data_IF_207767012493
#
_entry.id   IF_207767012493
#
_cell.length_a   1.000
_cell.length_b   1.000
_cell.length_c   1.000
_cell.angle_alpha   90.00
_cell.angle_beta   90.00
_cell.angle_gamma   90.00
#
_symmetry.space_group_name_H-M   'P 1'
#
loop_
_entity.id
_entity.type
_entity.pdbx_description
1 polymer ?
#
# COMPACT_ATOMS: atom_id res chain seq x y z
N UNK A 1 15.46 2.52 -5.93
CA UNK A 1 15.68 1.57 -4.69
C UNK A 1 17.26 1.61 -4.68
N UNK A 2 17.74 1.25 -3.13
CA UNK A 2 18.33 1.23 -2.93
C UNK A 2 19.93 0.48 -4.05
N UNK A 3 21.04 1.13 -3.63
CA UNK A 3 22.07 0.31 -4.60
C UNK A 3 22.29 -1.00 -3.79
N UNK A 4 22.86 -1.72 -5.04
CA UNK A 4 23.54 -3.24 -4.47
C UNK A 4 24.48 -2.73 -3.12
N UNK A 5 25.08 -1.53 -2.96
CA UNK A 5 25.91 -1.41 -2.05
C UNK A 5 25.21 -1.57 -0.34
N UNK A 6 23.95 -1.06 -0.35
CA UNK A 6 23.38 -1.00 0.57
C UNK A 6 22.79 -2.77 1.01
N UNK A 7 22.43 -3.43 0.26
CA UNK A 7 22.33 -5.01 0.27
C UNK A 7 23.35 -5.59 1.34
N UNK A 8 24.67 -4.96 0.22
CA UNK A 8 25.64 -6.15 0.96
C UNK A 8 26.37 -5.26 1.88
N UNK A 9 25.55 -3.94 3.03
CA UNK A 9 25.74 -3.68 4.04
C UNK A 9 26.01 -5.16 5.67
N UNK A 10 26.42 -4.93 6.33
CA UNK A 10 25.98 -6.54 7.57
C UNK A 10 24.25 -5.91 8.25
N UNK A 11 23.82 -6.72 8.50
CA UNK A 11 22.39 -6.55 8.59
C UNK A 11 22.44 -5.47 9.61
N UNK A 12 23.04 -5.69 10.86
CA UNK A 12 22.65 -4.74 11.62
C UNK A 12 23.59 -3.66 11.47
N UNK A 13 23.85 -3.06 10.25
CA UNK A 13 23.87 -1.73 9.76
C UNK A 13 22.62 -1.56 8.82
N UNK A 14 21.99 -1.89 7.87
CA UNK A 14 20.84 -2.10 7.47
C UNK A 14 19.77 -1.91 8.24
N UNK A 15 19.76 -2.31 9.40
CA UNK A 15 18.78 -2.28 10.26
C UNK A 15 19.09 -0.99 11.15
N UNK A 16 19.93 -0.27 11.45
CA UNK A 16 20.33 0.88 12.11
C UNK A 16 19.70 2.14 11.17
N UNK A 17 19.97 1.63 9.61
CA UNK A 17 19.36 3.08 8.62
C UNK A 17 17.72 3.08 8.38
N UNK A 18 17.47 2.07 8.55
CA UNK A 18 15.48 1.60 8.67
C UNK A 18 15.29 2.00 9.66
N UNK A 19 15.55 1.91 10.75
CA UNK A 19 15.29 2.41 12.28
C UNK A 19 15.24 3.87 11.95
N UNK A 20 16.46 4.24 12.10
CA UNK A 20 16.54 5.59 11.74
C UNK A 20 15.81 6.46 10.47
N UNK A 21 15.62 5.75 9.54
CA UNK A 21 14.63 6.32 8.96
C UNK A 21 12.90 5.92 9.39
N UNK A 22 12.77 5.10 9.69
CA UNK A 22 11.23 4.52 10.96
C UNK A 22 11.31 6.13 11.87
N UNK A 23 12.28 6.16 12.04
CA UNK A 23 12.03 7.94 13.47
C UNK A 23 11.94 8.78 12.67
N UNK A 24 12.45 9.23 11.54
CA UNK A 24 12.05 10.12 11.05
C UNK A 24 10.99 10.21 10.12
N UNK A 25 10.44 9.21 9.71
CA UNK A 25 8.75 9.18 8.67
C UNK A 25 7.93 9.37 9.61
N UNK A 26 8.47 8.36 10.76
CA UNK A 26 6.66 8.44 11.68
C UNK A 26 6.82 9.83 12.10
N UNK A 27 7.99 10.92 12.24
CA UNK A 27 7.97 12.15 12.83
C UNK A 27 6.99 13.18 12.02
N UNK A 28 7.49 12.96 10.67
CA UNK A 28 7.10 13.87 9.99
C UNK A 28 7.07 13.66 8.21
N UNK A 29 5.95 13.97 7.51
CA UNK A 29 5.96 13.63 6.10
C UNK A 29 6.76 13.73 5.32
N UNK A 30 6.91 13.07 3.87
CA UNK A 30 8.36 12.55 3.13
C UNK A 30 9.09 14.13 2.49
N UNK A 31 8.06 15.16 2.65
CA UNK A 31 8.54 16.47 2.59
C UNK A 31 9.34 17.09 3.25
N UNK A 32 9.26 17.05 4.31
CA UNK A 32 9.49 18.11 5.68
C UNK A 32 10.74 16.80 5.92
N UNK A 33 10.64 15.57 5.83
CA UNK A 33 11.61 14.60 6.03
C UNK A 33 13.07 14.79 6.11
N UNK A 34 14.10 15.15 6.62
CA UNK A 34 15.71 15.37 6.55
C UNK A 34 16.63 14.47 6.60
N UNK A 35 17.22 14.02 5.48
CA UNK A 35 18.46 13.24 5.16
C UNK A 35 19.50 13.55 6.45
N UNK A 36 19.86 14.90 6.85
CA UNK A 36 20.70 15.07 7.87
C UNK A 36 20.19 14.27 9.14
N UNK A 37 18.85 14.50 9.55
CA UNK A 37 18.44 13.80 10.75
C UNK A 37 18.55 12.30 10.70
N UNK A 38 18.51 11.59 9.60
CA UNK A 38 18.99 10.28 9.40
C UNK A 38 19.97 9.52 9.43
N UNK A 39 21.45 10.56 9.04
CA UNK A 39 22.32 10.46 8.58
C UNK A 39 22.92 10.29 9.87
N UNK A 40 22.85 11.37 11.07
CA UNK A 40 23.00 11.70 12.04
C UNK A 40 22.05 10.41 13.24
N UNK A 41 20.82 9.73 13.10
CA UNK A 41 20.89 8.75 13.98
C UNK A 41 21.09 7.37 13.58
N UNK A 42 21.26 7.37 11.85
CA UNK A 42 21.93 5.71 11.44
C UNK A 42 23.15 6.09 11.81
N UNK A 43 24.09 6.97 12.37
CA UNK A 43 25.27 7.19 12.27
C UNK A 43 26.31 6.55 11.24
N UNK A 44 26.00 7.63 10.25
CA UNK A 44 26.67 7.29 8.71
C UNK A 44 27.51 8.45 8.71
N UNK A 45 28.04 8.58 7.16
CA UNK A 45 28.43 9.72 6.77
C UNK A 45 27.32 10.28 5.49
N UNK A 46 27.77 11.16 5.19
CA UNK A 46 26.56 12.00 4.21
C UNK A 46 26.96 11.28 2.76
N UNK A 47 28.45 11.07 2.52
CA UNK A 47 28.56 10.02 1.49
C UNK A 47 28.42 8.69 1.34
N UNK A 48 28.14 8.18 2.60
CA UNK A 48 27.55 6.47 2.35
C UNK A 48 25.97 6.85 2.52
N UNK A 49 25.48 7.64 2.45
CA UNK A 49 23.58 8.00 2.28
C UNK A 49 23.53 7.91 1.14
N UNK A 50 24.59 9.27 0.14
CA UNK A 50 24.54 8.58 -1.13
C UNK A 50 24.70 7.44 -1.84
N UNK A 51 25.89 6.57 -1.41
CA UNK A 51 26.17 5.55 -2.17
C UNK A 51 24.91 4.40 -1.94
N UNK A 52 24.04 4.37 -0.90
CA UNK A 52 23.14 3.88 -0.72
C UNK A 52 21.63 3.74 -1.43
N UNK A 53 21.67 5.28 -1.29
CA UNK A 53 20.24 5.96 -1.64
C UNK A 53 20.81 6.94 -2.87
N UNK A 54 19.38 6.99 -3.74
CA UNK A 54 19.50 8.49 -4.52
C UNK A 54 19.12 9.87 -3.77
N UNK A 55 18.27 9.65 -3.19
CA UNK A 55 17.63 10.55 -2.04
C UNK A 55 16.91 9.94 -1.12
N UNK A 56 16.06 10.84 -0.72
CA UNK A 56 15.18 11.12 0.36
C UNK A 56 14.32 9.80 -0.17
N UNK A 57 13.66 10.25 -0.93
CA UNK A 57 12.63 9.59 -1.47
C UNK A 57 12.40 8.02 -1.70
N UNK A 58 13.83 7.18 -2.22
CA UNK A 58 14.47 6.18 -2.76
C UNK A 58 14.26 5.79 -0.98
N UNK A 59 14.98 6.13 -0.57
CA UNK A 59 14.66 5.59 1.17
C UNK A 59 13.56 5.19 1.83
N UNK A 60 12.36 6.22 1.62
CA UNK A 60 11.23 6.70 1.96
C UNK A 60 10.59 5.47 1.40
N UNK A 61 10.57 5.04 -0.34
CA UNK A 61 9.57 4.26 -0.71
C UNK A 61 10.18 2.81 -0.30
N UNK A 62 11.45 2.39 -0.39
CA UNK A 62 12.18 1.40 0.22
C UNK A 62 12.03 0.99 1.96
N UNK A 63 11.93 1.96 2.95
CA UNK A 63 11.16 1.81 4.12
C UNK A 63 9.91 1.00 3.78
N UNK A 64 8.90 2.00 3.65
CA UNK A 64 7.67 1.68 2.83
C UNK A 64 7.29 -0.06 2.95
N UNK A 65 8.32 -0.16 1.63
CA UNK A 65 8.18 -1.57 1.22
C UNK A 65 8.38 -2.55 2.12
N UNK A 66 9.41 -2.21 3.16
CA UNK A 66 9.70 -3.52 4.14
C UNK A 66 8.57 -3.33 5.10
N UNK A 67 7.57 -2.36 5.51
CA UNK A 67 7.00 -2.86 6.79
C UNK A 67 5.50 -3.02 5.20
N UNK A 68 5.88 -3.85 4.10
CA UNK A 68 4.73 -3.87 3.18
C UNK A 68 4.58 -5.58 2.35
N UNK A 69 6.01 -5.94 2.83
CA UNK A 69 6.27 -7.20 1.93
C UNK A 69 5.49 -8.40 2.41
N UNK A 70 4.38 -8.41 3.36
CA UNK A 70 3.28 -9.74 3.47
C UNK A 70 2.12 -9.16 3.08
N UNK A 71 1.61 -7.74 2.25
CA UNK A 71 0.51 -7.28 2.52
C UNK A 71 -0.36 -7.62 0.92
N UNK A 72 0.55 -7.94 -0.02
CA UNK A 72 0.27 -8.42 -0.97
C UNK A 72 0.05 -10.12 -1.04
N UNK A 73 0.82 -10.76 -0.48
CA UNK A 73 0.64 -12.00 -0.23
C UNK A 73 -0.65 -12.58 0.83
N UNK A 74 -0.80 -11.76 1.85
CA UNK A 74 -1.95 -11.55 2.44
C UNK A 74 -3.42 -11.24 1.42
N UNK A 75 -3.50 -10.19 0.92
CA UNK A 75 -4.64 -10.20 -0.36
C UNK A 75 -4.78 -11.12 -1.19
N UNK A 76 -3.82 -11.95 -1.73
CA UNK A 76 -3.82 -13.15 -2.59
C UNK A 76 -3.98 -14.23 -1.41
N UNK A 77 -4.02 -14.70 -0.54
CA UNK A 77 -4.45 -15.66 0.40
C UNK A 77 -5.78 -15.09 0.90
N UNK A 78 -6.54 -14.12 1.25
CA UNK A 78 -7.83 -13.73 1.59
C UNK A 78 -8.67 -13.86 -0.06
N UNK A 79 -8.37 -14.29 -0.70
CA UNK A 79 -8.89 -13.98 -2.24
C UNK A 79 -9.22 -15.70 -2.04
N UNK A 80 -7.82 -16.55 -2.10
CA UNK A 80 -7.47 -17.86 -2.13
C UNK A 80 -8.70 -18.68 -0.93
N UNK A 81 -8.64 -17.93 0.66
CA UNK A 81 -9.63 -18.64 1.06
C UNK A 81 -11.41 -18.79 1.24
N UNK A 82 -11.47 -17.27 0.32
CA UNK A 82 -13.21 -17.20 -0.17
C UNK A 82 -13.26 -17.62 -1.61
N UNK A 83 -12.41 -18.76 -1.94
CA UNK A 83 -12.60 -20.02 -2.73
C UNK A 83 -12.95 -18.93 -4.53
N UNK A 84 -11.95 -17.84 -4.16
CA UNK A 84 -11.28 -16.74 -5.68
C UNK A 84 -12.98 -15.98 -5.69
N UNK A 85 -13.67 -15.58 -4.54
CA UNK A 85 -14.75 -14.37 -4.33
C UNK A 85 -13.42 -12.75 -4.11
N UNK A 86 -13.31 -12.35 -5.28
CA UNK A 86 -12.21 -10.96 -5.20
C UNK A 86 -12.96 -10.30 -4.16
N UNK A 87 -14.42 -10.07 -4.14
CA UNK A 87 -15.20 -8.35 -3.60
C UNK A 87 -15.47 -9.48 -1.72
N UNK A 88 -15.53 -10.86 -1.68
CA UNK A 88 -15.00 -11.10 -0.52
C UNK A 88 -13.90 -11.16 0.15
N UNK A 89 -12.57 -11.34 -0.45
CA UNK A 89 -11.08 -11.33 -0.53
C UNK A 89 -10.53 -9.91 -0.15
N UNK A 90 -11.31 -9.13 -0.85
CA UNK A 90 -11.19 -7.59 -0.71
C UNK A 90 -11.94 -6.94 0.69
N UNK A 91 -12.95 -7.18 1.33
CA UNK A 91 -13.41 -6.94 2.34
C UNK A 91 -12.47 -7.27 3.37
N UNK A 92 -12.49 -9.07 3.41
CA UNK A 92 -11.18 -9.51 4.51
C UNK A 92 -10.14 -8.75 4.48
N UNK A 93 -9.32 -7.97 3.62
CA UNK A 93 -8.06 -7.90 3.25
C UNK A 93 -8.21 -6.71 3.93
N UNK A 94 -9.39 -5.38 3.34
CA UNK A 94 -9.80 -4.79 4.13
C UNK A 94 -9.74 -4.01 5.60
N UNK A 95 -10.15 -5.51 6.17
CA UNK A 95 -10.73 -5.64 8.03
C UNK A 95 -9.21 -5.64 8.57
N UNK A 96 -8.48 -6.61 7.90
CA UNK A 96 -6.74 -6.57 8.30
C UNK A 96 -6.46 -5.80 8.19
N UNK A 97 -6.41 -4.70 7.05
CA UNK A 97 -5.37 -4.09 6.61
C UNK A 97 -5.60 -2.72 7.79
N UNK A 98 -6.80 -2.52 8.37
CA UNK A 98 -7.12 -1.65 9.04
C UNK A 98 -6.39 -1.39 10.25
N UNK A 99 -6.22 -2.28 11.01
CA UNK A 99 -5.47 -2.51 12.57
C UNK A 99 -4.01 -1.87 12.45
N UNK A 100 -3.56 -2.51 11.45
CA UNK A 100 -2.02 -2.04 11.02
C UNK A 100 -2.02 -0.83 10.62
N UNK A 101 -3.03 0.01 10.08
CA UNK A 101 -3.05 1.44 9.94
C UNK A 101 -3.05 2.28 10.83
N UNK A 102 -3.62 1.91 11.28
CA UNK A 102 -4.56 2.83 12.74
C UNK A 102 -4.37 2.95 13.98
N UNK A 103 -3.63 1.20 14.41
CA UNK A 103 -3.33 1.24 16.06
C UNK A 103 -2.00 0.40 16.09
N UNK A 104 -1.30 -0.02 14.70
CA UNK A 104 -0.01 -0.84 14.80
C UNK A 104 1.09 0.54 15.38
N UNK A 105 2.32 -0.62 14.98
CA UNK A 105 4.01 0.07 15.68
C UNK A 105 3.92 1.13 14.85
N UNK A 106 3.56 1.10 13.45
CA UNK A 106 3.77 1.80 12.36
C UNK A 106 2.87 2.94 12.25
N UNK A 107 1.45 3.56 12.79
CA UNK A 107 0.55 4.21 12.80
C UNK A 107 0.73 5.55 12.33
N UNK A 108 1.93 6.00 12.83
CA UNK A 108 2.36 7.47 12.41
C UNK A 108 2.33 7.66 11.12
N UNK A 109 4.02 6.88 10.60
CA UNK A 109 3.97 6.57 9.59
C UNK A 109 3.13 6.41 8.21
N UNK A 110 2.28 5.76 8.51
CA UNK A 110 0.96 5.45 7.67
C UNK A 110 -0.24 6.86 7.77
N UNK A 111 -0.30 7.41 9.64
CA UNK A 111 -0.93 8.65 9.18
C UNK A 111 -0.08 10.00 8.47
N UNK A 112 0.97 9.88 8.15
CA UNK A 112 1.95 11.03 7.70
C UNK A 112 1.51 10.68 5.96
N UNK A 113 1.54 9.13 5.83
CA UNK A 113 1.58 8.66 4.41
C UNK A 113 0.38 8.76 3.71
N UNK A 114 -0.75 8.96 4.36
CA UNK A 114 -1.92 8.88 3.90
C UNK A 114 -2.88 10.79 4.02
N UNK A 115 -2.05 11.26 4.77
CA UNK A 115 -2.43 12.50 4.83
C UNK A 115 -1.40 14.00 4.46
N UNK A 116 -0.56 13.50 4.05
CA UNK A 116 0.43 14.58 3.55
C UNK A 116 1.18 13.94 1.96
N UNK A 117 0.32 13.19 1.57
CA UNK A 117 0.45 12.68 -0.28
C UNK A 117 -0.13 13.40 -0.84
N UNK A 118 0.23 13.92 -1.80
CA UNK A 118 0.02 14.11 -3.23
C UNK A 118 -0.44 12.93 -4.01
N UNK A 119 -1.46 12.93 -5.11
CA UNK A 119 -1.72 12.15 -6.26
C UNK A 119 -0.58 11.71 -6.77
N UNK A 120 0.53 12.67 -7.08
CA UNK A 120 1.97 11.99 -7.46
C UNK A 120 2.70 11.37 -6.75
N UNK A 121 2.82 11.52 -5.33
CA UNK A 121 3.16 10.53 -4.18
C UNK A 121 2.47 8.96 -3.87
N UNK A 122 1.18 9.53 -4.67
CA UNK A 122 0.37 8.15 -4.33
C UNK A 122 0.64 6.97 -5.54
N UNK A 123 0.76 7.92 -6.60
CA UNK A 123 1.03 6.75 -8.00
C UNK A 123 2.67 5.91 -7.84
N UNK A 124 3.49 6.71 -6.71
CA UNK A 124 4.98 5.95 -6.28
C UNK A 124 4.25 4.92 -5.32
N UNK A 125 3.40 5.29 -4.67
CA UNK A 125 3.64 4.08 -3.39
C UNK A 125 2.22 2.77 -4.19
N UNK A 126 1.74 2.82 -4.81
CA UNK A 126 1.48 1.92 -5.82
C UNK A 126 1.82 1.00 -5.96
N UNK A 127 3.04 1.33 -6.90
CA UNK A 127 4.12 0.04 -6.98
C UNK A 127 4.61 -0.33 -5.86
N UNK A 128 4.75 0.31 -4.58
CA UNK A 128 5.34 -0.98 -3.30
C UNK A 128 4.45 -1.27 -2.89
N UNK A 129 2.91 -1.25 -3.19
CA UNK A 129 1.69 -1.71 -2.61
C UNK A 129 1.75 -3.45 -3.34
N UNK A 130 2.07 -2.96 -5.00
CA UNK A 130 2.39 -3.84 -5.76
C UNK A 130 3.70 -4.85 -6.03
N UNK A 131 3.93 -4.79 -4.47
CA UNK A 131 5.18 -6.22 -4.78
C UNK A 131 6.28 -5.39 -5.81
N UNK A 132 6.56 -4.04 -5.71
CA UNK A 132 7.53 -3.45 -7.13
C UNK A 132 8.65 -3.84 -6.60
N UNK A 133 9.70 -4.46 -7.48
CA UNK A 133 11.12 -4.02 -7.96
C UNK A 133 12.33 -5.12 -7.25
N UNK A 134 13.16 -5.69 -6.86
CA UNK A 134 14.48 -6.33 -7.03
C UNK A 134 15.65 -5.94 -8.22
N UNK A 135 16.14 -5.50 -7.90
CA UNK A 135 17.71 -5.07 -8.77
C UNK A 135 17.14 -4.64 -10.26
N UNK A 136 17.66 -3.96 -10.92
CA UNK A 136 18.13 -3.94 -12.42
C UNK A 136 17.11 -3.36 -13.16
N UNK A 137 17.81 -2.34 -14.28
CA UNK A 137 16.05 -1.13 -14.87
C UNK A 137 16.22 -2.90 -16.21
N UNK A 138 15.96 -3.72 -16.07
CA UNK A 138 15.61 -4.42 -17.48
C UNK A 138 14.33 -5.44 -17.21
N UNK A 139 13.29 -5.22 -16.04
CA UNK A 139 12.42 -6.32 -15.97
C UNK A 139 11.24 -5.46 -15.72
N UNK A 140 11.01 -4.61 -16.28
CA UNK A 140 9.16 -4.08 -15.60
C UNK A 140 8.37 -4.43 -16.16
N UNK A 141 8.25 -4.76 -17.61
CA UNK A 141 7.39 -5.68 -18.38
C UNK A 141 6.77 -6.62 -17.43
N UNK A 142 7.90 -7.43 -17.39
CA UNK A 142 7.92 -9.27 -17.21
C UNK A 142 7.54 -9.18 -15.89
N UNK A 143 7.57 -8.53 -14.89
CA UNK A 143 6.82 -8.60 -13.69
C UNK A 143 5.26 -7.89 -12.89
N UNK A 144 5.15 -7.40 -13.66
CA UNK A 144 3.70 -6.25 -14.06
C UNK A 144 2.98 -7.15 -14.44
N UNK A 145 3.37 -8.70 -15.17
CA UNK A 145 3.05 -9.37 -16.02
C UNK A 145 3.05 -10.63 -14.38
N UNK A 146 3.81 -10.87 -13.60
CA UNK A 146 3.67 -11.99 -12.17
C UNK A 146 2.65 -11.50 -11.10
N UNK A 147 2.53 -10.07 -10.87
CA UNK A 147 1.50 -9.95 -10.20
C UNK A 147 0.09 -10.12 -10.27
N UNK A 148 -0.02 -9.57 -11.86
CA UNK A 148 -1.45 -9.84 -12.61
C UNK A 148 -1.38 -11.52 -12.62
N UNK A 149 -0.61 -12.20 -12.65
CA UNK A 149 -0.56 -13.71 -13.12
C UNK A 149 -0.93 -14.25 -11.62
N UNK A 150 -0.29 -13.94 -10.59
CA UNK A 150 -0.42 -14.04 -9.25
C UNK A 150 -2.03 -13.58 -8.88
N UNK A 151 -2.50 -12.72 -8.87
CA UNK A 151 -4.06 -12.53 -8.79
C UNK A 151 -5.14 -12.86 -9.57
N UNK A 152 -4.69 -13.25 -11.19
CA UNK A 152 -5.45 -13.95 -12.13
C UNK A 152 -5.46 -15.87 -11.60
N UNK A 153 -4.43 -16.17 -10.58
CA UNK A 153 -4.37 -17.33 -10.11
C UNK A 153 -5.39 -18.18 -8.74
N UNK A 154 -5.76 -16.65 -8.63
CA UNK A 154 -6.48 -16.95 -7.42
C UNK A 154 -7.72 -16.46 -7.51
N UNK A 155 -8.03 -16.03 -8.20
CA UNK A 155 -9.44 -14.75 -8.56
C UNK A 155 -10.11 -16.18 -9.39
N UNK A 156 -11.45 -16.05 -8.92
CA UNK A 156 -12.76 -17.16 -9.71
C UNK A 156 -13.30 -15.78 -10.69
N UNK A 157 -12.50 -16.34 -11.78
CA UNK A 157 -13.49 -15.16 -13.32
C UNK A 157 -15.17 -15.82 -13.26
N UNK A 158 -15.24 -17.11 -12.92
CA UNK A 158 -16.92 -17.42 -13.01
C UNK A 158 -18.08 -16.66 -12.42
N UNK A 159 -17.43 -15.63 -10.91
CA UNK A 159 -17.64 -14.97 -10.26
C UNK A 159 -17.83 -13.17 -10.67
N UNK A 160 -17.23 -13.35 -12.03
CA UNK A 160 -17.34 -11.89 -12.22
C UNK A 160 -18.00 -11.02 -13.60
N UNK A 161 -18.38 -10.31 -14.38
CA UNK A 161 -18.42 -10.10 -15.41
C UNK A 161 -17.83 -9.18 -15.75
N UNK A 162 -16.43 -10.16 -16.41
CA UNK A 162 -14.93 -9.40 -16.73
C UNK A 162 -14.54 -10.38 -17.74
N UNK A 163 -14.49 -9.86 -18.66
CA UNK A 163 -14.56 -10.41 -20.39
C UNK A 163 -12.86 -11.46 -20.34
N UNK A 164 -11.76 -10.27 -19.86
CA UNK A 164 -10.56 -10.53 -19.86
C UNK A 164 -9.65 -9.78 -19.22
N UNK A 165 -8.04 -9.77 -19.17
CA UNK A 165 -7.33 -9.34 -18.03
C UNK A 165 -7.11 -8.38 -17.93
N UNK A 166 -7.14 -7.29 -18.74
CA UNK A 166 -7.15 -5.84 -18.91
C UNK A 166 -8.64 -5.61 -17.87
N UNK A 167 -9.58 -6.12 -18.29
CA UNK A 167 -11.11 -5.91 -17.65
C UNK A 167 -10.79 -5.91 -15.62
N UNK A 168 -10.24 -7.24 -15.68
CA UNK A 168 -9.76 -7.60 -14.17
C UNK A 168 -9.11 -6.64 -13.50
N UNK A 169 -7.96 -6.22 -14.54
CA UNK A 169 -6.82 -5.07 -13.54
C UNK A 169 -8.00 -3.69 -13.94
N UNK A 170 -8.94 -3.53 -14.57
CA UNK A 170 -9.31 -2.21 -14.15
C UNK A 170 -10.16 -2.44 -13.15
N UNK A 171 -10.67 -3.40 -12.82
CA UNK A 171 -11.90 -3.81 -11.97
C UNK A 171 -10.58 -3.16 -10.25
N UNK A 172 -9.68 -4.31 -10.48
CA UNK A 172 -8.89 -4.12 -9.43
C UNK A 172 -8.40 -2.95 -8.74
N UNK A 173 -8.15 -2.24 -10.01
CA UNK A 173 -7.73 -0.93 -9.61
C UNK A 173 -8.82 -0.07 -8.90
N UNK A 174 -9.79 -0.18 -10.00
CA UNK A 174 -11.28 0.36 -8.73
C UNK A 174 -11.25 -0.22 -7.14
N UNK A 175 -11.71 -1.30 -7.00
CA UNK A 175 -11.26 -1.74 -5.55
C UNK A 175 -10.29 -1.35 -4.55
N UNK A 176 -9.00 -1.39 -5.33
CA UNK A 176 -7.50 -0.29 -4.38
C UNK A 176 -7.61 0.48 -4.38
N UNK A 177 -8.47 1.40 -4.85
CA UNK A 177 -8.51 2.71 -5.03
C UNK A 177 -9.59 3.42 -3.93
N UNK A 178 -10.81 1.90 -3.66
CA UNK A 178 -11.70 2.34 -2.81
C UNK A 178 -10.86 2.42 -1.41
N UNK A 179 -10.29 0.80 -1.06
CA UNK A 179 -9.52 0.81 -0.06
C UNK A 179 -8.89 1.79 0.34
N UNK A 180 -7.85 2.55 -0.59
CA UNK A 180 -7.17 3.68 -0.37
C UNK A 180 -7.69 5.03 0.34
N UNK A 181 -9.04 5.44 -0.90
CA UNK A 181 -9.47 6.71 -0.26
C UNK A 181 -10.31 6.64 0.91
N UNK A 182 -11.12 5.13 1.17
CA UNK A 182 -11.70 5.34 2.59
C UNK A 182 -10.45 5.06 3.89
N UNK A 183 -9.57 4.77 3.38
CA UNK A 183 -8.21 4.98 4.49
C UNK A 183 -8.06 6.08 4.64
N UNK A 184 -8.27 7.18 3.79
CA UNK A 184 -7.31 8.57 3.62
C UNK A 184 -8.81 9.25 4.13
N UNK A 185 -10.25 8.92 4.11
CA UNK A 185 -11.27 9.11 4.64
C UNK A 185 -11.39 8.97 6.25
N UNK A 186 -10.79 7.63 6.56
CA UNK A 186 -10.81 7.13 8.23
C UNK A 186 -9.93 8.20 8.71
N UNK A 187 -8.94 8.41 8.35
CA UNK A 187 -8.12 9.70 9.54
C UNK A 187 -8.88 11.00 9.36
N UNK A 188 -9.52 11.41 8.34
CA UNK A 188 -10.37 12.73 8.29
C UNK A 188 -11.32 12.63 9.03
N UNK A 189 -12.29 11.72 9.08
CA UNK A 189 -13.22 11.11 10.50
C UNK A 189 -12.63 10.62 11.69
N UNK A 190 -11.75 10.34 11.68
CA UNK A 190 -11.35 10.21 13.51
C UNK A 190 -10.73 11.55 14.25
N UNK A 191 -10.75 12.18 12.72
CA UNK A 191 -10.32 14.27 13.65
C UNK A 191 -11.50 14.80 14.16
N UNK A 192 -13.02 14.15 13.24
CA UNK A 192 -13.90 15.04 12.98
C UNK A 192 -14.88 14.11 14.18
N UNK A 193 -14.40 12.85 14.12
CA UNK A 193 -15.85 12.02 15.14
C UNK A 193 -14.97 11.02 15.96
N UNK A 194 -14.50 11.36 17.14
CA UNK A 194 -13.42 10.48 17.71
C UNK A 194 -13.48 9.44 17.50
N UNK A 195 -15.09 9.16 18.20
CA UNK A 195 -15.89 7.78 18.86
C UNK A 195 -16.53 7.37 17.59
N UNK A 196 -17.09 7.90 16.32
CA UNK A 196 -17.26 7.03 15.29
C UNK A 196 -16.51 7.16 14.02
N UNK A 197 -15.67 7.37 14.16
CA UNK A 197 -14.64 7.59 12.70
C UNK A 197 -14.62 6.07 11.85
N UNK A 198 -14.47 5.02 12.97
CA UNK A 198 -13.71 3.88 12.45
C UNK A 198 -14.95 3.06 11.74
N UNK A 199 -16.28 3.38 12.86
CA UNK A 199 -17.52 2.77 12.34
C UNK A 199 -18.05 3.18 10.90
N UNK A 200 -18.11 4.74 11.07
CA UNK A 200 -18.22 5.53 9.89
C UNK A 200 -17.72 4.88 8.12
N UNK A 201 -15.81 4.90 8.60
CA UNK A 201 -15.06 4.28 7.54
C UNK A 201 -15.36 3.12 7.10
N UNK A 202 -15.60 2.13 7.83
CA UNK A 202 -16.19 0.76 7.83
C UNK A 202 -17.43 0.65 7.22
N UNK A 203 -18.45 1.65 7.15
CA UNK A 203 -19.60 1.49 6.53
C UNK A 203 -19.42 1.83 5.21
N UNK A 204 -18.47 3.05 5.18
CA UNK A 204 -18.14 3.90 4.01
C UNK A 204 -17.56 2.67 2.54
N UNK A 205 -16.85 2.10 3.48
CA UNK A 205 -15.85 1.13 2.24
C UNK A 205 -16.97 0.06 2.14
N UNK A 206 -17.81 -0.51 3.09
CA UNK A 206 -18.92 -1.61 2.31
C UNK A 206 -19.85 -0.88 1.71
N UNK A 207 -20.18 0.21 2.00
CA UNK A 207 -21.03 0.68 0.75
C UNK A 207 -20.64 0.89 -0.24
N UNK A 208 -19.47 1.35 -0.77
CA UNK A 208 -18.54 1.53 -2.10
C UNK A 208 -18.42 0.13 -2.58
N UNK A 209 -18.31 -0.29 -1.80
CA UNK A 209 -17.77 -2.41 -2.27
C UNK A 209 -19.02 -2.75 -2.87
N UNK A 210 -20.38 -2.94 -2.05
CA UNK A 210 -21.76 -2.81 -2.13
C UNK A 210 -22.62 -2.50 -3.40
N UNK A 211 -21.25 -0.95 -4.16
CA UNK A 211 -21.69 -0.67 -5.71
C UNK A 211 -21.14 -0.89 -6.47
N UNK A 212 -19.98 -1.25 -6.11
CA UNK A 212 -18.75 -2.05 -7.46
C UNK A 212 -19.61 -3.50 -7.73
N UNK A 213 -20.44 -3.95 -6.35
CA UNK A 213 -20.58 -5.65 -6.52
C UNK A 213 -21.81 -5.68 -7.35
N UNK A 214 -22.36 -4.91 -7.27
CA UNK A 214 -24.21 -4.65 -7.46
C UNK A 214 -24.67 -3.60 -8.25
N UNK A 215 -23.73 -2.62 -8.12
CA UNK A 215 -24.73 -1.32 -9.38
C UNK A 215 -25.11 -0.55 -8.16
N UNK A 216 -24.89 0.80 -8.73
CA UNK A 216 -25.81 1.72 -8.02
C UNK A 216 -26.96 2.28 -8.51
N UNK A 217 -27.01 1.79 -9.32
CA UNK A 217 -28.76 2.26 -10.33
C UNK A 217 -29.84 1.53 -9.81
N UNK A 218 -30.85 2.12 -9.41
CA UNK A 218 -32.18 1.49 -9.05
C UNK A 218 -32.74 1.04 -10.79
N UNK A 219 -33.26 -0.44 -10.77
CA UNK A 219 -33.45 -1.28 -11.93
C UNK A 219 -35.10 -0.47 -11.90
N UNK A 220 -35.59 0.41 -12.26
CA UNK A 220 -37.01 0.74 -13.08
C UNK A 220 -37.32 -0.61 -13.88
N UNK A 221 -38.59 -1.57 -12.39
CA UNK A 221 -39.48 -2.56 -12.87
C UNK A 221 -40.33 -1.46 -14.20
N UNK A 222 -40.30 -1.74 -15.57
CA UNK A 222 -41.47 -1.97 -16.06
C UNK A 222 -42.00 -2.86 -16.06
N UNK A 223 -43.47 -2.44 -15.46
CA UNK A 223 -44.48 -3.65 -14.93
C UNK A 223 -45.14 -3.34 -16.35
#
# INVERSE_FOLDING_TARGET
MPTETFFNLPKEKQKRILDAAAQEFSRVGLNEASIAKVIKEAAISRGSFYQYFTDKEDLYYFYFRTLRSDNHRYLIQAIAEREGDLFAGMEDYFFRLIPEIFTGENQQFYRHLFMNMDAHGFQRVIPYLEKKVDHAHFHQKERMKRNQEDLMRVVNMDLLDVNDQDELQVLFKMLMHTVFSTIQEGYRYQKLYPNEGQERMEKNFMTKIKWLKNGARKEQKYD
#
